data_IF_342341866976
#
_entry.id   IF_342341866976
#
_cell.length_a   1.000
_cell.length_b   1.000
_cell.length_c   1.000
_cell.angle_alpha   90.00
_cell.angle_beta   90.00
_cell.angle_gamma   90.00
#
_symmetry.space_group_name_H-M   'P 1'
#
loop_
_entity.id
_entity.type
_entity.pdbx_description
1 polymer ?
#
# COMPACT_ATOMS: atom_id res chain seq x y z
N UNK A 1 -9.85 -21.50 -7.45
CA UNK A 1 -8.31 -20.40 -7.50
C UNK A 1 -8.97 -19.56 -8.60
N UNK A 2 -8.87 -18.22 -8.86
CA UNK A 2 -9.16 -17.27 -9.38
C UNK A 2 -8.46 -17.81 -11.12
N UNK A 3 -9.31 -17.04 -11.88
CA UNK A 3 -8.91 -17.93 -13.91
C UNK A 3 -7.81 -16.75 -13.83
N UNK A 4 -7.65 -15.82 -13.63
CA UNK A 4 -7.02 -14.83 -13.32
C UNK A 4 -6.30 -13.77 -12.11
N UNK A 5 -4.93 -13.30 -12.01
CA UNK A 5 -4.70 -13.15 -11.21
C UNK A 5 -3.95 -11.76 -11.60
N UNK A 6 -4.34 -10.13 -10.96
CA UNK A 6 -3.81 -8.89 -11.23
C UNK A 6 -2.27 -8.71 -10.53
N UNK A 7 -1.38 -8.49 -11.19
CA UNK A 7 0.35 -8.20 -10.76
C UNK A 7 -0.04 -7.14 -9.96
N UNK A 8 0.36 -6.56 -9.14
CA UNK A 8 0.51 -5.05 -8.79
C UNK A 8 2.33 -5.06 -8.35
N UNK A 9 3.20 -4.05 -9.16
CA UNK A 9 4.61 -4.03 -9.20
C UNK A 9 4.74 -2.74 -8.14
N UNK A 10 5.15 -2.71 -6.85
CA UNK A 10 5.49 -1.73 -6.04
C UNK A 10 7.36 -1.62 -5.74
N UNK A 11 7.94 -2.19 -6.42
CA UNK A 11 9.85 -1.51 -6.70
C UNK A 11 10.04 -0.07 -6.63
N UNK A 12 9.01 0.73 -7.93
CA UNK A 12 9.27 2.24 -8.09
C UNK A 12 9.11 2.85 -6.66
N UNK A 13 8.17 2.40 -5.68
CA UNK A 13 8.20 2.93 -4.32
C UNK A 13 8.48 2.46 -3.17
N UNK A 14 8.66 0.86 -2.54
CA UNK A 14 8.70 -0.01 -1.82
C UNK A 14 10.39 -0.34 -2.21
N UNK A 15 10.62 -0.61 -3.61
CA UNK A 15 12.30 -1.10 -3.72
C UNK A 15 12.66 0.28 -3.90
N UNK A 16 12.83 1.17 -4.49
CA UNK A 16 13.65 2.40 -3.87
C UNK A 16 13.48 3.17 -2.74
N UNK A 17 12.37 3.05 -2.34
CA UNK A 17 12.21 3.53 -0.70
C UNK A 17 13.99 2.98 0.02
N UNK A 18 14.41 1.82 -0.09
CA UNK A 18 15.55 1.72 0.53
C UNK A 18 16.95 1.90 0.17
N UNK A 19 16.88 2.47 -1.29
CA UNK A 19 17.98 2.64 -1.88
C UNK A 19 18.56 3.59 -1.12
N UNK A 20 20.35 3.40 -1.02
CA UNK A 20 20.94 4.27 -0.04
C UNK A 20 21.26 5.99 -1.11
N UNK A 21 21.47 5.85 -1.78
CA UNK A 21 21.73 7.02 -3.01
C UNK A 21 20.07 7.87 -3.56
N UNK A 22 20.20 8.98 -3.58
CA UNK A 22 18.94 9.41 -4.27
C UNK A 22 18.61 9.20 -5.78
N UNK A 23 17.72 8.57 -5.77
CA UNK A 23 17.75 8.03 -7.35
C UNK A 23 17.02 9.41 -7.88
N UNK A 24 17.34 9.76 -9.09
CA UNK A 24 16.72 10.92 -9.84
C UNK A 24 15.63 11.01 -10.57
N UNK A 25 14.50 12.06 -10.28
CA UNK A 25 13.35 11.79 -11.34
C UNK A 25 13.36 11.28 -12.32
N UNK A 26 14.15 11.55 -13.33
CA UNK A 26 14.07 11.07 -14.81
C UNK A 26 13.92 9.52 -14.81
N UNK A 27 15.14 8.70 -14.03
CA UNK A 27 15.45 7.31 -13.43
C UNK A 27 13.83 6.58 -13.03
N UNK A 28 13.25 7.35 -12.02
CA UNK A 28 12.04 6.94 -11.61
C UNK A 28 11.60 6.42 -12.84
N UNK A 29 10.93 7.63 -13.59
CA UNK A 29 10.28 7.76 -14.59
C UNK A 29 10.23 6.47 -15.78
N UNK A 30 11.77 6.74 -15.64
CA UNK A 30 12.36 5.63 -16.86
C UNK A 30 12.30 4.03 -16.53
N UNK A 31 12.11 4.02 -15.08
CA UNK A 31 11.97 2.55 -14.72
C UNK A 31 10.12 2.56 -14.72
N UNK A 32 9.53 3.64 -14.34
CA UNK A 32 7.88 3.08 -14.54
C UNK A 32 7.66 2.88 -15.77
N UNK A 33 8.41 3.95 -16.66
CA UNK A 33 7.95 3.34 -18.42
C UNK A 33 8.44 2.04 -18.52
N UNK A 34 9.63 1.58 -18.27
CA UNK A 34 9.88 -0.03 -18.46
C UNK A 34 9.27 -0.97 -17.95
N UNK A 35 8.37 -0.71 -16.73
CA UNK A 35 7.36 -1.74 -16.35
C UNK A 35 6.01 -1.78 -16.67
N UNK A 36 5.31 -0.70 -17.53
CA UNK A 36 4.33 -0.76 -18.52
C UNK A 36 4.50 -1.54 -19.50
N UNK A 37 5.73 -0.92 -19.99
CA UNK A 37 6.10 -1.87 -21.49
C UNK A 37 6.31 -3.19 -21.50
N UNK A 38 7.25 -3.64 -19.99
CA UNK A 38 6.57 -5.08 -19.81
C UNK A 38 5.40 -5.82 -19.62
N UNK A 39 4.83 -4.86 -19.65
CA UNK A 39 3.21 -5.36 -19.83
C UNK A 39 2.43 -5.23 -18.21
N UNK A 40 2.72 -4.86 -17.11
CA UNK A 40 2.32 -4.28 -15.67
C UNK A 40 1.29 -3.48 -15.67
N UNK A 41 0.15 -4.04 -15.22
CA UNK A 41 -1.23 -2.95 -15.55
C UNK A 41 -1.34 -2.20 -14.34
N UNK A 42 -0.57 -2.35 -13.12
CA UNK A 42 -0.81 -1.41 -12.09
C UNK A 42 0.72 -1.24 -11.00
N UNK A 43 1.03 -0.21 -10.71
CA UNK A 43 2.37 0.74 -10.43
C UNK A 43 2.10 1.22 -9.38
N UNK A 44 3.01 0.36 -8.13
CA UNK A 44 2.62 1.83 -7.11
C UNK A 44 3.93 2.34 -6.99
N UNK A 45 3.80 4.22 -7.41
CA UNK A 45 4.68 4.78 -8.38
C UNK A 45 5.91 5.60 -7.15
N UNK A 46 4.83 5.93 -6.51
CA UNK A 46 5.99 6.40 -5.35
C UNK A 46 4.77 6.81 -3.90
N UNK A 47 5.63 7.68 -3.23
CA UNK A 47 4.48 7.81 -1.77
C UNK A 47 4.57 9.34 -1.50
N UNK A 48 3.33 10.29 -0.91
CA UNK A 48 3.73 11.15 -1.00
C UNK A 48 3.61 11.11 0.91
N UNK A 49 4.61 10.83 1.35
CA UNK A 49 5.25 10.71 2.93
C UNK A 49 5.83 11.97 2.64
N UNK A 50 6.01 12.30 4.30
CA UNK A 50 6.95 13.79 4.57
C UNK A 50 8.58 13.50 4.12
N UNK A 51 9.26 14.14 3.59
CA UNK A 51 10.33 14.29 3.11
C UNK A 51 11.48 13.78 3.82
N UNK A 52 10.96 14.37 5.42
CA UNK A 52 11.84 14.31 6.27
C UNK A 52 12.15 12.76 6.61
N UNK A 53 11.06 11.87 6.60
CA UNK A 53 11.30 10.93 7.21
C UNK A 53 11.74 9.67 5.48
N UNK A 54 11.41 9.83 4.55
CA UNK A 54 11.35 9.64 3.57
C UNK A 54 11.94 10.45 2.40
N UNK A 55 13.27 10.92 2.26
CA UNK A 55 14.05 11.36 1.18
C UNK A 55 14.02 11.27 0.07
N UNK A 56 14.36 9.68 -0.20
CA UNK A 56 14.15 8.90 -1.19
C UNK A 56 12.67 9.26 -2.18
N UNK A 57 11.73 9.92 -1.92
CA UNK A 57 10.42 9.72 -2.70
C UNK A 57 9.93 10.77 -2.09
N UNK A 58 10.69 12.28 -1.73
CA UNK A 58 10.31 13.33 -1.63
C UNK A 58 9.87 14.26 -3.03
N UNK A 59 9.95 13.85 -4.10
CA UNK A 59 10.11 13.97 -5.49
C UNK A 59 8.75 13.42 -6.11
N UNK A 60 7.96 12.81 -5.20
CA UNK A 60 6.63 12.17 -5.70
C UNK A 60 5.90 13.40 -6.69
N UNK A 61 5.51 14.54 -6.45
CA UNK A 61 4.60 15.23 -7.05
C UNK A 61 5.72 15.94 -8.73
N UNK A 62 7.05 15.96 -8.51
CA UNK A 62 7.07 15.99 -10.03
C UNK A 62 7.39 14.59 -10.77
N UNK A 63 7.64 13.45 -10.26
CA UNK A 63 7.15 12.28 -10.73
C UNK A 63 6.27 11.90 -11.52
N UNK A 64 4.99 12.11 -10.38
CA UNK A 64 3.38 12.04 -11.41
C UNK A 64 3.46 12.78 -12.26
N UNK A 65 3.70 14.23 -12.27
CA UNK A 65 3.98 15.19 -13.14
C UNK A 65 4.33 15.34 -14.43
N UNK A 66 5.50 14.22 -14.68
CA UNK A 66 6.23 14.60 -15.58
C UNK A 66 5.90 12.95 -16.30
N UNK A 67 5.48 11.49 -15.53
CA UNK A 67 5.19 10.57 -16.01
C UNK A 67 3.99 10.78 -16.90
N UNK A 68 4.14 9.52 -18.04
CA UNK A 68 3.68 9.33 -19.66
C UNK A 68 2.07 8.44 -18.86
N UNK A 69 1.15 9.05 -18.77
CA UNK A 69 -0.20 8.23 -18.20
C UNK A 69 -0.74 7.28 -19.34
N UNK A 70 -0.42 6.03 -19.19
CA UNK A 70 -1.06 4.78 -20.28
C UNK A 70 -2.58 4.61 -19.80
N UNK A 71 -3.54 4.50 -20.69
CA UNK A 71 -4.81 4.11 -20.69
C UNK A 71 -4.88 2.83 -20.08
N UNK A 72 -4.17 2.02 -19.78
CA UNK A 72 -4.50 0.58 -19.63
C UNK A 72 -3.54 0.24 -18.22
N UNK A 73 -2.82 1.31 -17.96
CA UNK A 73 -2.22 1.35 -16.26
C UNK A 73 -2.65 2.06 -15.47
N UNK A 74 -2.64 1.56 -14.16
CA UNK A 74 -3.02 1.93 -13.07
C UNK A 74 -1.67 2.69 -12.53
N UNK A 75 -1.72 3.76 -11.87
CA UNK A 75 -0.86 4.22 -10.88
C UNK A 75 -1.12 5.14 -9.21
N UNK A 76 -0.17 3.87 -9.04
CA UNK A 76 -1.25 4.41 -7.23
C UNK A 76 -0.12 4.93 -6.68
N UNK A 77 -0.11 5.61 -5.49
CA UNK A 77 0.74 5.80 -4.55
C UNK A 77 0.52 5.64 -3.27
N UNK A 78 1.21 5.55 -2.20
CA UNK A 78 1.02 5.42 -0.62
C UNK A 78 1.13 7.18 -0.34
N UNK A 79 -0.32 7.03 0.67
CA UNK A 79 -0.60 8.23 1.49
C UNK A 79 -0.77 7.91 2.81
N UNK A 80 -0.26 8.67 3.99
CA UNK A 80 0.08 8.08 4.94
C UNK A 80 -0.63 9.13 5.84
N UNK A 81 -1.64 10.33 5.36
CA UNK A 81 -2.20 11.26 6.01
C UNK A 81 -2.60 12.58 4.73
N UNK A 82 -3.61 13.09 5.45
CA UNK A 82 -4.67 14.09 4.63
C UNK A 82 -3.51 15.08 3.69
N UNK A 83 -2.15 15.68 4.59
CA UNK A 83 -1.65 16.26 3.99
C UNK A 83 -0.52 15.64 2.27
N UNK A 84 -0.63 14.23 2.49
CA UNK A 84 -0.20 13.17 1.25
C UNK A 84 -1.15 13.41 0.63
N UNK A 85 -2.82 13.36 1.09
CA UNK A 85 -3.70 12.90 0.37
C UNK A 85 -4.03 14.60 -0.34
N UNK A 86 -3.79 15.49 -0.38
CA UNK A 86 -4.06 16.90 -1.07
C UNK A 86 -3.12 17.08 -2.21
N UNK A 87 -1.95 16.37 -1.66
CA UNK A 87 -0.65 16.50 -2.89
C UNK A 87 -1.31 15.32 -4.04
N UNK A 88 -1.57 14.13 -3.48
CA UNK A 88 -2.00 13.37 -4.29
C UNK A 88 -2.83 13.56 -5.18
N UNK A 89 -3.95 14.37 -5.14
CA UNK A 89 -5.46 14.48 -5.52
C UNK A 89 -4.96 15.83 -6.61
N UNK A 90 -4.03 16.52 -6.16
CA UNK A 90 -3.02 17.99 -7.30
C UNK A 90 -2.91 17.03 -8.63
N UNK A 91 -2.05 15.65 -8.29
CA UNK A 91 -1.02 15.25 -9.17
C UNK A 91 -2.41 14.24 -9.67
N UNK A 92 -3.26 14.36 -9.71
CA UNK A 92 -4.25 13.45 -10.21
C UNK A 92 -4.44 11.87 -9.92
N UNK A 93 -3.77 11.56 -8.92
CA UNK A 93 -3.77 9.97 -8.91
C UNK A 93 -4.72 9.87 -8.50
N UNK A 94 -5.18 8.21 -9.00
CA UNK A 94 -6.85 7.64 -9.08
C UNK A 94 -6.78 6.77 -7.91
N UNK A 95 -5.55 6.12 -8.20
CA UNK A 95 -5.68 4.55 -6.59
C UNK A 95 -4.91 5.13 -5.91
N UNK A 96 -5.44 5.11 -4.29
CA UNK A 96 -3.69 5.20 -3.15
C UNK A 96 -4.15 4.16 -2.58
N UNK A 97 -2.82 4.16 -1.21
CA UNK A 97 -2.53 2.98 -0.35
C UNK A 97 -2.61 4.00 1.06
N UNK A 98 -3.37 3.37 1.82
CA UNK A 98 -2.82 3.18 3.12
C UNK A 98 -2.20 1.89 3.49
N UNK A 99 -1.68 2.12 5.04
CA UNK A 99 -0.96 0.67 5.47
C UNK A 99 -0.94 1.10 7.21
N UNK A 100 -1.12 -0.36 7.81
CA UNK A 100 -1.21 -0.70 9.10
C UNK A 100 -0.39 -2.15 9.21
N UNK A 101 -0.20 -2.33 10.65
CA UNK A 101 -0.10 -3.97 10.60
C UNK A 101 -1.11 -5.27 11.14
N UNK A 102 -0.45 -5.68 11.56
CA UNK A 102 -1.49 -6.98 12.60
C UNK A 102 -0.66 -6.75 14.14
N UNK A 103 0.71 -6.40 14.35
CA UNK A 103 1.28 -6.37 15.47
C UNK A 103 1.18 -4.93 15.74
N UNK A 104 0.86 -4.64 17.13
CA UNK A 104 1.06 -3.19 17.92
C UNK A 104 2.95 -2.82 17.63
N UNK A 105 3.70 -3.29 17.84
CA UNK A 105 5.59 -3.12 17.97
C UNK A 105 5.63 -2.87 16.52
N UNK A 106 4.87 -3.19 15.54
CA UNK A 106 5.26 -3.12 14.21
C UNK A 106 4.85 -1.87 14.03
N UNK A 107 3.61 -1.57 14.48
CA UNK A 107 2.59 -0.26 14.36
C UNK A 107 3.58 0.64 14.78
N UNK A 108 3.97 1.03 16.27
CA UNK A 108 5.11 1.73 16.68
C UNK A 108 6.44 1.82 16.05
N UNK A 109 7.46 0.58 15.47
CA UNK A 109 8.30 1.11 15.11
C UNK A 109 8.24 1.41 13.62
N UNK A 110 7.10 1.12 13.09
CA UNK A 110 7.29 1.84 11.71
C UNK A 110 6.89 3.28 10.73
N UNK A 111 5.82 3.44 12.27
CA UNK A 111 4.50 4.34 11.63
C UNK A 111 4.50 5.34 13.09
N UNK A 112 5.09 4.91 14.04
CA UNK A 112 4.60 6.05 15.52
C UNK A 112 3.60 6.00 15.71
N UNK A 113 3.01 4.75 15.34
CA UNK A 113 1.14 4.91 15.88
C UNK A 113 0.92 3.15 16.68
N UNK A 114 -0.09 3.23 17.46
CA UNK A 114 -0.98 2.25 17.45
C UNK A 114 -1.47 1.61 16.45
N UNK A 115 -1.93 0.15 16.60
CA UNK A 115 -3.22 -0.15 15.51
C UNK A 115 -3.87 0.39 15.45
N UNK A 116 -4.76 0.80 16.32
CA UNK A 116 -5.96 1.60 16.72
C UNK A 116 -5.88 3.62 15.99
N UNK A 117 -4.28 3.69 16.45
CA UNK A 117 -4.19 5.26 16.10
C UNK A 117 -4.17 5.13 14.61
N UNK A 118 -3.47 4.27 13.76
CA UNK A 118 -3.17 4.15 12.49
C UNK A 118 -4.78 4.58 11.58
N UNK A 119 -5.37 3.55 12.46
CA UNK A 119 -7.27 3.96 11.72
C UNK A 119 -7.67 4.77 11.89
N UNK A 120 -7.55 5.14 12.81
CA UNK A 120 -7.75 7.04 13.11
C UNK A 120 -7.47 7.91 12.13
N UNK A 121 -6.37 7.61 12.05
CA UNK A 121 -5.24 8.43 10.93
C UNK A 121 -5.67 8.89 9.48
N UNK A 122 -6.04 7.14 9.19
CA UNK A 122 -6.43 6.71 7.50
C UNK A 122 -8.02 7.18 7.25
N UNK A 123 -8.65 7.20 8.44
CA UNK A 123 -10.24 7.89 7.95
C UNK A 123 -10.62 8.68 7.42
N UNK A 124 -10.18 10.07 7.99
CA UNK A 124 -9.82 10.75 7.01
C UNK A 124 -9.75 10.98 5.32
N UNK A 125 -8.61 9.90 5.21
CA UNK A 125 -7.38 9.93 4.35
C UNK A 125 -8.76 8.88 3.11
N UNK A 126 -9.44 7.91 4.14
CA UNK A 126 -9.85 7.15 2.62
C UNK A 126 -11.36 7.86 2.90
N UNK A 127 -11.99 8.87 3.54
CA UNK A 127 -13.10 9.12 3.39
C UNK A 127 -12.82 10.48 2.11
N UNK A 128 -12.24 10.88 2.34
CA UNK A 128 -11.57 12.41 1.01
C UNK A 128 -11.12 10.96 -0.55
N UNK A 129 -10.57 10.05 -0.30
CA UNK A 129 -10.26 9.45 -1.25
C UNK A 129 -11.45 8.98 -1.71
N UNK A 130 -12.60 8.36 -1.40
CA UNK A 130 -14.05 8.21 -1.82
C UNK A 130 -14.46 9.27 -3.08
N UNK A 131 -14.66 10.27 -1.75
CA UNK A 131 -15.63 11.44 -2.06
C UNK A 131 -14.55 11.67 -3.62
N UNK A 132 -13.80 11.83 -3.53
CA UNK A 132 -12.83 12.34 -5.27
C UNK A 132 -12.83 11.17 -6.38
N UNK A 133 -13.80 9.85 -5.62
CA UNK A 133 -13.64 8.41 -6.74
C UNK A 133 -11.96 8.31 -6.96
N UNK A 134 -11.40 8.39 -5.89
CA UNK A 134 -9.98 7.65 -5.77
C UNK A 134 -10.18 6.19 -5.04
N UNK A 135 -9.62 5.52 -5.53
CA UNK A 135 -9.64 3.70 -5.50
C UNK A 135 -8.55 3.66 -4.23
N UNK A 136 -8.52 2.86 -3.20
CA UNK A 136 -8.36 2.79 -1.89
C UNK A 136 -7.50 0.90 -1.66
N UNK A 137 -6.29 0.99 -1.84
CA UNK A 137 -5.44 -0.39 -1.29
C UNK A 137 -5.56 -0.25 0.62
N UNK A 138 -5.41 -1.24 1.12
CA UNK A 138 -5.08 -1.15 2.65
C UNK A 138 -4.11 -2.39 2.72
N UNK A 139 -2.85 -1.57 2.90
CA UNK A 139 -1.86 -3.05 3.22
C UNK A 139 -1.50 -2.97 4.85
N UNK A 140 -2.08 -4.68 5.23
CA UNK A 140 -1.59 -5.00 6.29
C UNK A 140 -0.62 -6.21 6.12
N UNK A 141 0.46 -5.07 6.96
CA UNK A 141 2.12 -5.89 7.36
C UNK A 141 1.78 -6.91 8.33
N UNK A 142 2.80 -7.87 8.67
CA UNK A 142 3.02 -8.52 9.73
C UNK A 142 2.01 -9.59 10.11
N UNK A 143 1.02 -9.85 8.65
CA UNK A 143 0.03 -10.83 8.85
C UNK A 143 0.08 -12.10 9.15
N UNK A 144 1.73 -12.59 8.97
CA UNK A 144 1.84 -14.35 9.49
C UNK A 144 3.22 -14.27 10.38
N UNK A 145 3.68 -13.15 10.36
CA UNK A 145 4.65 -13.01 11.74
C UNK A 145 5.12 -11.73 11.80
N UNK A 146 5.78 -11.15 12.94
CA UNK A 146 6.39 -10.48 13.23
C UNK A 146 8.10 -9.91 13.42
N UNK A 147 8.84 -9.23 12.69
CA UNK A 147 10.24 -9.32 13.37
C UNK A 147 10.37 -9.34 14.99
N UNK A 148 9.26 -8.51 15.36
CA UNK A 148 9.49 -8.34 16.82
C UNK A 148 8.24 -8.90 17.61
N UNK A 149 7.93 -9.98 17.49
CA UNK A 149 6.72 -10.64 18.08
C UNK A 149 6.29 -11.97 17.82
N UNK A 150 6.93 -12.16 16.86
CA UNK A 150 7.28 -13.28 16.33
C UNK A 150 6.01 -13.78 15.92
N UNK A 151 5.44 -14.88 15.53
CA UNK A 151 3.76 -15.91 15.02
C UNK A 151 2.99 -14.82 15.16
N UNK A 152 2.47 -14.33 14.36
CA UNK A 152 0.84 -13.63 14.29
C UNK A 152 -0.15 -14.94 14.19
N UNK A 153 -0.88 -15.20 14.86
CA UNK A 153 -2.25 -16.07 14.90
C UNK A 153 -3.28 -15.83 12.97
N UNK A 154 -3.52 -16.58 13.03
CA UNK A 154 -4.72 -16.19 11.71
C UNK A 154 -6.21 -15.05 11.79
N UNK A 155 -5.99 -15.63 13.53
CA UNK A 155 -7.33 -15.15 14.13
C UNK A 155 -6.99 -13.05 13.91
N UNK A 156 -5.90 -13.02 14.45
CA UNK A 156 -5.24 -11.92 14.89
C UNK A 156 -5.35 -10.93 13.47
N UNK A 157 -4.83 -11.57 12.64
CA UNK A 157 -4.62 -10.88 10.93
C UNK A 157 -5.89 -10.35 10.39
N UNK A 158 -6.63 -11.53 10.78
CA UNK A 158 -8.00 -11.25 10.36
C UNK A 158 -9.22 -10.57 11.04
N UNK A 159 -8.91 -10.34 12.35
CA UNK A 159 -9.12 -9.26 13.01
C UNK A 159 -9.17 -7.53 12.22
N UNK A 160 -7.47 -7.76 11.98
CA UNK A 160 -6.80 -6.86 11.65
C UNK A 160 -7.50 -6.18 10.26
N UNK A 161 -7.14 -7.24 9.69
CA UNK A 161 -7.60 -7.15 7.73
C UNK A 161 -9.41 -6.37 8.13
N UNK A 162 -10.12 -6.81 8.54
CA UNK A 162 -11.66 -6.79 8.73
C UNK A 162 -11.46 -5.25 9.41
N UNK A 163 -10.97 -4.68 10.40
CA UNK A 163 -11.05 -3.45 10.95
C UNK A 163 -10.09 -2.60 9.47
N UNK A 164 -9.77 -2.59 8.97
CA UNK A 164 -8.89 -2.10 7.26
C UNK A 164 -9.87 -2.30 6.33
N UNK A 165 -10.36 -2.90 6.38
CA UNK A 165 -11.46 -3.31 5.15
C UNK A 165 -12.66 -1.87 5.67
N UNK A 166 -13.28 -2.17 7.11
CA UNK A 166 -14.54 -1.32 7.75
C UNK A 166 -13.98 0.00 7.32
N UNK A 167 -13.08 0.63 7.32
CA UNK A 167 -12.67 2.22 6.58
C UNK A 167 -12.94 2.54 5.28
N UNK A 168 -13.30 1.63 4.81
CA UNK A 168 -13.81 1.31 3.26
C UNK A 168 -12.67 1.42 2.00
N UNK A 169 -11.59 0.85 2.38
CA UNK A 169 -11.03 0.04 1.62
C UNK A 169 -11.51 -1.16 0.02
N UNK A 170 -11.37 -0.38 -0.76
CA UNK A 170 -11.36 -1.21 -1.92
C UNK A 170 -10.90 -2.45 -2.46
N UNK A 171 -9.47 -2.90 -1.61
CA UNK A 171 -8.66 -3.87 -1.70
C UNK A 171 -7.61 -3.99 -0.32
N UNK A 172 -7.74 -5.17 0.07
CA UNK A 172 -6.55 -5.17 1.32
C UNK A 172 -5.75 -6.13 0.35
N UNK A 173 -4.21 -5.55 0.29
CA UNK A 173 -3.05 -6.45 0.32
C UNK A 173 -2.54 -6.99 1.96
N UNK A 174 -2.52 -8.20 1.84
CA UNK A 174 -2.19 -9.15 3.08
C UNK A 174 -0.49 -9.31 3.08
N UNK A 175 0.49 -8.92 3.74
CA UNK A 175 1.77 -9.21 3.98
C UNK A 175 2.63 -9.91 4.72
N UNK A 176 2.95 -10.72 4.05
CA UNK A 176 4.45 -11.62 4.85
C UNK A 176 5.48 -10.58 4.58
N UNK A 177 5.91 -9.96 5.45
CA UNK A 177 6.59 -8.95 5.82
C UNK A 177 7.85 -9.40 5.95
N UNK A 178 7.92 -10.80 6.91
CA UNK A 178 9.51 -11.39 6.79
C UNK A 178 9.72 -13.14 5.79
N UNK A 179 8.61 -13.25 5.02
CA UNK A 179 8.69 -14.08 4.45
C UNK A 179 8.29 -15.80 4.97
N UNK A 180 7.56 -16.03 5.91
CA UNK A 180 7.53 -17.19 6.72
C UNK A 180 6.08 -17.89 6.39
N UNK A 181 5.71 -16.95 5.71
CA UNK A 181 4.30 -17.43 5.21
C UNK A 181 4.37 -19.40 3.88
N UNK A 182 3.82 -20.40 4.91
CA UNK A 182 3.22 -21.42 4.05
C UNK A 182 2.17 -21.73 4.05
N UNK A 183 1.98 -22.13 2.62
CA UNK A 183 0.48 -22.68 1.99
C UNK A 183 -0.28 -22.78 3.00
N UNK A 184 -0.52 -23.33 4.41
CA UNK A 184 -1.50 -24.04 5.58
C UNK A 184 -1.78 -22.71 6.04
N UNK A 185 -1.17 -21.51 6.32
CA UNK A 185 -1.01 -20.37 7.27
C UNK A 185 -1.72 -19.75 6.10
N UNK A 186 -1.51 -19.53 5.01
CA UNK A 186 -2.33 -18.72 4.17
C UNK A 186 -3.66 -18.92 3.48
N UNK A 187 -3.69 -20.26 3.58
CA UNK A 187 -5.23 -20.54 4.08
C UNK A 187 -6.25 -20.72 4.88
N UNK A 188 -5.24 -20.64 6.17
CA UNK A 188 -6.63 -20.66 7.77
C UNK A 188 -6.69 -18.64 7.37
N UNK A 189 -6.12 -18.31 7.03
CA UNK A 189 -5.92 -16.72 7.06
C UNK A 189 -7.57 -16.55 5.85
N UNK A 190 -7.04 -17.21 4.65
CA UNK A 190 -8.25 -16.50 3.67
C UNK A 190 -9.55 -17.44 3.78
N UNK A 191 -9.29 -18.23 4.97
CA UNK A 191 -10.87 -19.02 5.14
C UNK A 191 -11.31 -18.28 6.33
N UNK A 192 -10.50 -17.27 7.36
CA UNK A 192 -11.24 -16.58 8.06
C UNK A 192 -11.71 -15.02 7.67
N UNK A 193 -11.21 -14.36 6.15
CA UNK A 193 -11.47 -13.24 5.51
C UNK A 193 -12.47 -13.62 4.52
N UNK A 194 -13.57 -14.31 4.71
CA UNK A 194 -14.75 -13.88 4.25
C UNK A 194 -15.00 -12.75 3.97
N UNK A 195 -14.96 -12.25 2.61
CA UNK A 195 -15.83 -10.93 2.14
C UNK A 195 -16.76 -11.50 1.35
N UNK A 196 -17.70 -10.60 1.36
CA UNK A 196 -18.45 -10.37 0.07
C UNK A 196 -18.40 -10.73 -1.38
N UNK A 197 -18.46 -11.75 -2.17
CA UNK A 197 -17.93 -12.17 -3.44
C UNK A 197 -18.03 -10.88 -4.43
N UNK A 198 -18.76 -9.88 -4.11
CA UNK A 198 -19.27 -8.67 -4.90
C UNK A 198 -17.77 -7.07 -4.26
N UNK A 199 -16.96 -7.85 -3.58
CA UNK A 199 -16.00 -6.90 -3.43
C UNK A 199 -14.54 -7.35 -3.93
N UNK A 200 -14.31 -8.28 -4.64
CA UNK A 200 -13.05 -8.72 -5.46
C UNK A 200 -13.34 -8.25 -6.77
#
# INVERSE_FOLDING_TARGET
LPATIALVEVGPRDGLQNEREIVPVGAKIAFVDALAEAGLREIEVSSFVSPKWVPQLADASDVFAKLKHRENVVYSALVPNMKGMERALACGVRKIAVFTAATETFCKKNINMTFAESLQAFLPVVAEAKRNGVAVRGYLSTAFGCPYEGNVPPTQAAIAARRLADLGCDELSIGDTIGIAAPPGVEALLGLLKFPRDRT
#
